data_IF_565246422752
#
_entry.id   IF_565246422752
#
_cell.length_a   1.000
_cell.length_b   1.000
_cell.length_c   1.000
_cell.angle_alpha   90.00
_cell.angle_beta   90.00
_cell.angle_gamma   90.00
#
_symmetry.space_group_name_H-M   'P 1'
#
loop_
_entity.id
_entity.type
_entity.pdbx_description
1 polymer ?
#
# COMPACT_ATOMS: atom_id res chain seq x y z
N UNK A 1 27.01 10.15 -45.18
CA UNK A 1 26.74 9.16 -43.65
C UNK A 1 26.04 7.68 -44.56
N UNK A 2 26.16 6.72 -44.85
CA UNK A 2 25.18 5.99 -45.19
C UNK A 2 25.00 4.68 -44.67
N UNK A 3 23.74 5.01 -43.54
CA UNK A 3 23.46 3.91 -42.85
C UNK A 3 23.49 2.51 -42.96
N UNK A 4 24.48 1.79 -42.65
CA UNK A 4 24.65 0.46 -43.11
C UNK A 4 23.37 -0.11 -42.08
N UNK A 5 22.46 -0.64 -43.28
CA UNK A 5 21.58 -1.43 -43.01
C UNK A 5 21.45 -2.68 -41.57
N UNK A 6 22.69 -2.83 -41.66
CA UNK A 6 23.33 -3.96 -40.81
C UNK A 6 23.30 -3.41 -39.35
N UNK A 7 24.07 -2.21 -38.75
CA UNK A 7 24.43 -1.24 -38.02
C UNK A 7 22.89 -0.98 -37.22
N UNK A 8 21.65 -0.76 -38.43
CA UNK A 8 20.52 -0.34 -37.92
C UNK A 8 19.67 -1.48 -37.46
N UNK A 9 19.75 -2.70 -37.92
CA UNK A 9 18.76 -4.11 -37.69
C UNK A 9 19.51 -3.85 -36.42
N UNK A 10 20.68 -4.18 -35.93
CA UNK A 10 21.79 -4.44 -34.88
C UNK A 10 21.03 -3.79 -33.38
N UNK A 11 21.00 -2.69 -34.01
CA UNK A 11 20.70 -1.28 -32.77
C UNK A 11 18.67 -1.52 -32.32
N UNK A 12 18.22 -1.93 -33.36
CA UNK A 12 16.79 -1.69 -33.19
C UNK A 12 16.36 -3.83 -32.43
N UNK A 13 16.92 -4.38 -32.41
CA UNK A 13 17.61 -5.92 -32.02
C UNK A 13 17.91 -5.33 -30.35
N UNK A 14 19.10 -4.98 -30.45
CA UNK A 14 19.24 -4.36 -29.02
C UNK A 14 18.32 -3.67 -28.40
N UNK A 15 17.30 -2.29 -28.96
CA UNK A 15 16.82 -1.74 -27.92
C UNK A 15 15.55 -2.54 -27.75
N UNK A 16 14.94 -3.52 -28.70
CA UNK A 16 14.14 -4.42 -28.09
C UNK A 16 14.32 -5.27 -26.99
N UNK A 17 15.41 -5.76 -27.30
CA UNK A 17 15.85 -6.91 -26.45
C UNK A 17 16.07 -5.91 -24.72
N UNK A 18 16.63 -4.82 -24.41
CA UNK A 18 16.78 -4.09 -23.16
C UNK A 18 14.59 -3.06 -22.95
N UNK A 19 13.87 -3.25 -23.97
CA UNK A 19 12.98 -2.90 -23.52
C UNK A 19 11.93 -3.91 -23.08
N UNK A 20 12.19 -4.84 -23.61
CA UNK A 20 11.34 -6.38 -23.03
C UNK A 20 10.89 -6.43 -21.50
N UNK A 21 12.27 -6.19 -20.82
CA UNK A 21 12.15 -6.55 -19.49
C UNK A 21 11.27 -5.48 -18.38
N UNK A 22 11.75 -4.25 -18.61
CA UNK A 22 11.09 -3.25 -18.21
C UNK A 22 9.26 -3.37 -18.72
N UNK A 23 9.06 -3.66 -20.05
CA UNK A 23 7.73 -4.09 -20.20
C UNK A 23 7.33 -4.83 -19.23
N UNK A 24 7.72 -6.28 -19.30
CA UNK A 24 7.17 -7.48 -18.17
C UNK A 24 7.57 -6.82 -16.87
N UNK A 25 8.61 -6.13 -16.67
CA UNK A 25 8.26 -5.31 -14.96
C UNK A 25 6.94 -4.88 -14.80
N UNK A 26 6.94 -3.59 -16.02
CA UNK A 26 5.65 -3.26 -15.89
C UNK A 26 4.53 -3.85 -15.74
N UNK A 27 4.09 -4.61 -16.54
CA UNK A 27 3.03 -5.64 -16.76
C UNK A 27 2.93 -6.42 -15.47
N UNK A 28 4.02 -7.13 -15.09
CA UNK A 28 3.60 -7.80 -13.60
C UNK A 28 2.99 -6.85 -12.59
N UNK A 29 3.87 -5.45 -12.34
CA UNK A 29 3.60 -4.41 -11.16
C UNK A 29 1.84 -4.14 -11.23
N UNK A 30 1.26 -4.32 -12.47
CA UNK A 30 -0.35 -3.51 -12.73
C UNK A 30 -1.28 -5.10 -12.06
N UNK A 31 -0.24 -6.23 -12.58
CA UNK A 31 -1.33 -7.13 -12.23
C UNK A 31 -0.89 -7.47 -10.52
N UNK A 32 -0.01 -7.27 -10.22
CA UNK A 32 0.15 -7.40 -8.36
C UNK A 32 -0.86 -6.31 -8.04
N UNK A 33 -0.55 -4.90 -8.09
CA UNK A 33 -1.69 -3.93 -7.79
C UNK A 33 -3.27 -4.50 -8.19
N UNK A 34 -3.41 -4.94 -9.04
CA UNK A 34 -5.13 -5.43 -9.45
C UNK A 34 -4.83 -6.70 -8.38
N UNK A 35 -4.55 -6.89 -8.42
CA UNK A 35 -5.26 -8.51 -7.21
C UNK A 35 -4.79 -7.93 -5.75
N UNK A 36 -4.57 -7.08 -5.53
CA UNK A 36 -4.58 -6.31 -3.75
C UNK A 36 -5.63 -5.20 -4.12
N UNK A 37 -5.92 -4.74 -4.75
CA UNK A 37 -7.29 -3.60 -5.34
C UNK A 37 -8.81 -4.36 -5.56
N UNK A 38 -8.48 -5.68 -6.07
CA UNK A 38 -9.90 -6.04 -6.10
C UNK A 38 -10.50 -6.99 -5.10
N UNK A 39 -9.69 -7.63 -4.12
CA UNK A 39 -10.29 -8.14 -2.94
C UNK A 39 -11.04 -6.63 -2.10
N UNK A 40 -10.02 -5.48 -2.09
CA UNK A 40 -10.72 -4.73 -1.03
C UNK A 40 -11.76 -3.98 -1.84
N UNK A 41 -11.76 -3.75 -3.30
CA UNK A 41 -12.82 -2.93 -3.83
C UNK A 41 -13.87 -4.14 -3.49
N UNK A 42 -14.05 -5.30 -3.79
CA UNK A 42 -14.81 -5.95 -3.93
C UNK A 42 -15.68 -6.38 -2.20
N UNK A 43 -14.52 -6.12 -1.02
CA UNK A 43 -15.43 -6.50 0.04
C UNK A 43 -15.84 -5.17 0.70
N UNK A 44 -15.24 -3.91 0.05
CA UNK A 44 -16.24 -2.69 0.32
C UNK A 44 -17.28 -2.75 0.08
N UNK A 45 -18.04 -2.93 -1.71
CA UNK A 45 -18.63 -2.83 -2.64
C UNK A 45 -20.19 -4.16 -1.28
N UNK A 46 -19.57 -5.49 -0.90
CA UNK A 46 -20.25 -5.70 -0.60
C UNK A 46 -21.10 -5.94 0.79
N UNK A 47 -20.21 -4.68 1.68
CA UNK A 47 -20.67 -3.89 2.84
C UNK A 47 -21.54 -2.52 2.61
N UNK A 48 -21.93 -2.95 1.31
CA UNK A 48 -22.57 -1.28 0.31
C UNK A 48 -21.49 -0.30 0.34
N UNK A 49 -20.39 0.13 0.91
CA UNK A 49 -19.39 0.96 1.11
C UNK A 49 -18.82 1.08 -0.72
N UNK A 50 -18.34 2.12 -1.00
CA UNK A 50 -17.71 2.78 -2.41
C UNK A 50 -16.31 3.63 -1.87
N UNK A 51 -15.22 2.91 -2.24
CA UNK A 51 -13.74 3.03 -1.84
C UNK A 51 -13.41 4.33 -2.93
N UNK A 52 -13.16 5.73 -2.50
CA UNK A 52 -13.57 7.00 -3.19
C UNK A 52 -11.84 7.07 -3.19
N UNK A 53 -10.38 6.93 -2.59
CA UNK A 53 -9.41 6.77 -2.70
C UNK A 53 -8.49 5.70 -1.83
N UNK A 54 -7.51 5.18 -2.66
CA UNK A 54 -6.50 3.99 -2.08
C UNK A 54 -5.16 3.80 -3.17
N UNK A 55 -4.53 3.44 -2.41
CA UNK A 55 -3.09 3.54 -2.43
C UNK A 55 -2.28 2.63 -1.96
N UNK A 56 -1.52 1.92 -2.85
CA UNK A 56 -1.06 0.42 -2.56
C UNK A 56 0.57 0.72 -2.23
N UNK A 57 0.97 0.13 -1.15
CA UNK A 57 2.84 0.29 -1.18
C UNK A 57 2.97 -1.55 -0.95
N UNK A 58 3.76 -1.95 -1.99
CA UNK A 58 3.84 -3.65 -1.68
C UNK A 58 2.79 -4.62 -1.80
N UNK A 59 2.68 -4.87 -0.59
CA UNK A 59 2.41 -5.96 -0.26
C UNK A 59 0.38 -5.55 0.58
N UNK A 60 0.70 -4.46 0.44
CA UNK A 60 -0.48 -3.32 1.67
C UNK A 60 -1.46 -2.40 0.69
N UNK A 61 -2.34 -2.44 0.66
CA UNK A 61 -3.31 -1.49 0.08
C UNK A 61 -4.21 -1.11 1.60
N UNK A 62 -4.18 0.02 1.18
CA UNK A 62 -5.35 1.01 1.76
C UNK A 62 -6.60 1.18 1.25
N UNK A 63 -7.73 1.49 1.26
CA UNK A 63 -8.86 2.52 0.66
C UNK A 63 -9.72 3.00 1.68
N UNK A 64 -10.51 4.46 0.85
CA UNK A 64 -11.00 5.13 2.29
C UNK A 64 -12.67 5.00 1.10
N UNK A 65 -13.20 4.80 2.08
CA UNK A 65 -14.94 5.38 1.92
C UNK A 65 -14.89 6.99 2.47
N UNK A 66 -14.74 7.75 1.41
CA UNK A 66 -15.10 9.29 1.95
C UNK A 66 -16.47 9.80 2.43
N UNK A 67 -17.54 9.42 1.90
CA UNK A 67 -18.77 9.73 2.58
C UNK A 67 -19.16 8.41 3.99
N UNK A 68 -18.55 7.45 4.00
CA UNK A 68 -18.84 6.66 4.86
C UNK A 68 -17.73 6.81 6.26
N UNK A 69 -16.82 7.47 5.98
CA UNK A 69 -15.61 7.72 6.81
C UNK A 69 -15.24 6.05 7.28
N UNK A 70 -15.05 5.14 6.35
CA UNK A 70 -14.16 3.93 6.55
C UNK A 70 -13.10 3.42 6.33
N UNK A 71 -11.95 3.29 6.53
CA UNK A 71 -11.22 2.83 6.21
C UNK A 71 -11.41 1.03 6.03
N UNK A 72 -11.10 0.95 4.68
CA UNK A 72 -10.69 -0.62 4.46
C UNK A 72 -9.09 -0.52 4.41
N UNK A 73 -8.59 -2.04 4.68
CA UNK A 73 -6.88 -2.54 4.76
C UNK A 73 -7.43 -3.53 4.22
N UNK A 74 -6.13 -4.18 3.25
CA UNK A 74 -6.03 -5.02 2.93
C UNK A 74 -4.50 -5.37 2.86
N UNK A 75 -3.87 -6.58 3.66
CA UNK A 75 -2.40 -7.17 4.06
C UNK A 75 -2.22 -8.10 3.27
N UNK A 76 -0.89 -8.46 2.47
CA UNK A 76 -0.95 -9.60 2.21
C UNK A 76 0.68 -10.39 2.72
N UNK A 77 1.11 -9.46 3.91
CA UNK A 77 2.25 -9.73 4.49
C UNK A 77 2.35 -10.99 5.21
N UNK A 78 0.81 -11.54 5.93
CA UNK A 78 0.69 -12.71 6.36
C UNK A 78 -0.29 -13.50 5.30
N UNK A 79 0.25 -15.31 5.53
CA UNK A 79 -0.65 -16.01 5.00
C UNK A 79 -2.22 -16.13 5.63
N UNK A 80 -2.57 -15.20 5.78
CA UNK A 80 -4.21 -15.15 5.78
C UNK A 80 -4.71 -13.57 5.33
N UNK A 81 -4.18 -13.30 4.85
CA UNK A 81 -4.90 -11.88 3.99
C UNK A 81 -6.23 -11.50 3.85
N UNK A 82 -6.66 -10.68 4.68
CA UNK A 82 -8.10 -10.28 5.14
C UNK A 82 -8.55 -9.02 5.16
N UNK A 83 -9.43 -8.40 4.21
CA UNK A 83 -9.71 -6.96 4.27
C UNK A 83 -9.85 -7.10 5.92
N UNK A 84 -9.59 -5.73 5.96
CA UNK A 84 -9.57 -5.31 7.66
C UNK A 84 -10.53 -3.87 7.20
N UNK A 85 -11.85 -3.37 7.76
CA UNK A 85 -12.50 -2.43 7.80
C UNK A 85 -12.46 -1.93 9.48
N UNK A 86 -12.47 -0.60 9.57
CA UNK A 86 -11.99 0.60 10.47
C UNK A 86 -12.81 1.53 10.46
N UNK A 87 -13.49 1.42 11.36
CA UNK A 87 -14.80 2.98 11.49
C UNK A 87 -14.00 4.22 11.78
N UNK A 88 -13.46 5.28 11.34
CA UNK A 88 -12.77 6.31 11.36
C UNK A 88 -13.84 7.48 12.53
N UNK A 89 -15.16 7.09 12.13
CA UNK A 89 -16.04 7.35 13.75
C UNK A 89 -15.69 7.19 15.20
N UNK A 90 -15.09 5.72 15.51
CA UNK A 90 -14.71 5.47 16.61
C UNK A 90 -13.21 5.99 16.99
N UNK A 91 -12.32 6.56 15.73
CA UNK A 91 -11.13 6.26 15.96
C UNK A 91 -10.55 8.10 16.59
N UNK A 92 -9.99 8.45 17.35
CA UNK A 92 -9.89 9.41 17.93
C UNK A 92 -8.43 10.00 17.48
N UNK A 93 -7.15 9.47 16.65
CA UNK A 93 -6.33 9.88 16.45
C UNK A 93 -5.88 8.39 15.38
N UNK A 94 -4.61 8.48 14.60
CA UNK A 94 -3.86 8.11 13.32
C UNK A 94 -2.01 8.40 13.85
N UNK A 95 -1.43 7.62 14.34
CA UNK A 95 -0.21 7.76 14.03
C UNK A 95 0.74 6.76 13.47
N UNK A 96 1.69 7.42 12.59
CA UNK A 96 2.57 6.30 12.28
C UNK A 96 3.76 6.66 13.07
N UNK A 97 4.22 4.79 13.67
CA UNK A 97 4.79 4.03 14.58
C UNK A 97 5.47 3.43 13.65
N UNK A 98 6.76 3.49 13.79
CA UNK A 98 8.70 2.68 13.36
C UNK A 98 9.56 2.14 14.54
N UNK A 99 9.27 1.00 14.36
CA UNK A 99 10.37 -0.07 15.47
C UNK A 99 11.49 0.27 15.39
N UNK A 100 12.12 0.83 15.95
CA UNK A 100 13.97 0.42 15.85
C UNK A 100 13.99 -0.43 17.26
N UNK A 101 14.52 -0.93 17.02
CA UNK A 101 15.40 -2.13 18.02
C UNK A 101 16.96 -0.98 18.51
N UNK A 102 16.78 -0.19 18.96
CA UNK A 102 17.95 0.84 19.47
C UNK A 102 19.09 0.91 18.53
N UNK A 103 18.62 0.05 17.09
CA UNK A 103 19.73 0.36 15.93
C UNK A 103 19.41 1.54 15.46
N UNK A 104 19.71 1.95 14.22
CA UNK A 104 19.40 3.17 13.21
C UNK A 104 18.32 2.54 11.97
N UNK A 105 18.14 1.09 11.84
CA UNK A 105 17.25 0.86 11.18
C UNK A 105 16.03 0.53 11.66
N UNK A 106 14.97 0.72 10.61
CA UNK A 106 13.59 0.78 11.08
C UNK A 106 13.31 -0.85 10.89
N UNK A 107 12.91 -1.90 11.35
CA UNK A 107 12.61 -2.89 11.63
C UNK A 107 10.97 -3.25 11.56
N UNK A 108 10.28 -2.30 11.40
CA UNK A 108 8.45 -2.26 11.41
C UNK A 108 8.12 -0.92 10.92
N UNK A 109 7.19 -0.86 10.36
CA UNK A 109 6.26 0.43 10.14
C UNK A 109 4.57 -0.05 10.11
N UNK A 110 3.86 1.28 11.28
CA UNK A 110 2.91 0.41 11.60
C UNK A 110 2.06 1.51 11.54
N UNK A 111 0.97 1.72 11.23
CA UNK A 111 -0.58 2.73 11.61
C UNK A 111 -1.03 2.34 12.96
N UNK A 112 -0.96 3.11 14.10
CA UNK A 112 -1.36 2.98 14.80
C UNK A 112 -2.94 4.02 15.21
N UNK A 113 -4.07 3.30 15.46
CA UNK A 113 -5.45 3.79 15.78
C UNK A 113 -5.52 3.94 16.88
N UNK A 114 -5.80 5.13 17.86
CA UNK A 114 -6.16 5.27 18.94
C UNK A 114 -7.43 5.16 18.86
N UNK A 115 -8.33 4.37 19.93
CA UNK A 115 -10.04 4.50 19.84
C UNK A 115 -10.41 5.55 20.73
N UNK A 116 -11.77 6.24 20.57
CA UNK A 116 -12.04 6.86 21.11
C UNK A 116 -12.99 6.21 22.48
N UNK A 117 -13.20 4.90 22.59
CA UNK A 117 -14.14 4.51 23.80
C UNK A 117 -12.73 4.12 24.99
N UNK A 118 -12.89 4.56 25.79
CA UNK A 118 -11.79 4.49 27.33
C UNK A 118 -12.26 2.93 27.05
N UNK A 119 -10.55 1.91 27.22
CA UNK A 119 -10.61 0.09 27.43
C UNK A 119 -11.05 0.02 26.20
N UNK A 120 -11.02 0.88 25.21
CA UNK A 120 -10.69 -0.71 23.80
C UNK A 120 -9.05 -0.83 23.24
N UNK A 121 -9.09 -1.39 22.64
CA UNK A 121 -7.23 -1.72 22.56
C UNK A 121 -7.05 -1.20 21.08
N UNK A 122 -5.94 -0.04 21.06
CA UNK A 122 -5.80 0.44 19.93
C UNK A 122 -5.44 -0.31 18.83
N UNK A 123 -6.09 -0.25 17.68
CA UNK A 123 -6.03 -0.57 16.37
C UNK A 123 -4.43 -0.48 15.71
N UNK A 124 -3.62 -1.76 15.61
CA UNK A 124 -2.42 -2.16 14.78
C UNK A 124 -2.61 -2.44 12.77
N UNK A 125 -2.00 -1.63 12.58
CA UNK A 125 -2.04 -1.86 10.56
C UNK A 125 -0.55 -1.80 10.32
N UNK A 126 0.26 -3.09 10.34
CA UNK A 126 1.09 -3.25 10.29
C UNK A 126 1.03 -2.99 8.27
N UNK A 127 2.38 -2.28 8.20
CA UNK A 127 2.97 -1.62 7.12
C UNK A 127 4.07 -2.81 5.99
N UNK A 128 5.19 -3.03 7.20
CA UNK A 128 6.44 -3.09 7.10
C UNK A 128 6.45 -3.94 7.87
N UNK A 129 7.59 -5.29 8.16
CA UNK A 129 7.99 -5.85 9.02
C UNK A 129 9.65 -6.69 8.46
N UNK A 130 10.50 -5.96 8.94
CA UNK A 130 12.12 -7.08 8.78
C UNK A 130 11.83 -8.28 8.37
N UNK A 131 12.03 -9.42 7.46
CA UNK A 131 12.46 -10.44 7.07
C UNK A 131 10.78 -11.38 6.71
N UNK A 132 9.78 -10.23 6.23
CA UNK A 132 8.40 -10.47 5.48
C UNK A 132 8.76 -10.49 4.03
N UNK A 133 10.40 -11.15 3.53
CA UNK A 133 10.54 -10.84 2.36
C UNK A 133 10.62 -10.52 1.08
N UNK A 134 10.34 -8.53 2.24
CA UNK A 134 10.64 -7.64 1.39
C UNK A 134 11.52 -5.93 1.85
N UNK A 135 12.54 -5.76 1.13
CA UNK A 135 13.40 -4.56 1.81
C UNK A 135 12.42 -3.51 2.12
N UNK A 136 12.14 -2.61 3.31
CA UNK A 136 11.67 -1.50 3.25
C UNK A 136 11.55 -0.17 1.69
N UNK A 137 10.41 0.02 1.21
CA UNK A 137 10.35 0.52 0.01
C UNK A 137 9.34 1.75 0.03
N UNK A 138 9.30 2.68 0.71
CA UNK A 138 8.03 3.15 0.69
C UNK A 138 7.17 3.63 1.73
N UNK A 139 7.19 2.40 2.38
CA UNK A 139 6.14 2.01 3.89
C UNK A 139 5.87 3.86 4.75
N UNK A 140 7.19 3.98 5.10
CA UNK A 140 7.11 4.82 5.70
C UNK A 140 6.70 6.24 5.50
N UNK A 141 6.90 6.58 4.06
CA UNK A 141 6.43 7.77 3.76
C UNK A 141 4.73 7.20 3.00
N UNK A 142 4.23 5.90 2.97
CA UNK A 142 3.27 5.75 3.20
C UNK A 142 2.18 5.94 4.25
N UNK A 143 2.79 5.56 5.69
CA UNK A 143 2.47 5.75 6.83
C UNK A 143 2.17 7.40 7.00
N UNK A 144 3.19 7.76 6.23
CA UNK A 144 3.10 8.98 7.08
C UNK A 144 1.84 10.09 6.50
N UNK A 145 1.84 9.65 5.06
CA UNK A 145 0.73 10.29 4.34
C UNK A 145 -0.72 9.86 4.61
N UNK A 146 -0.83 8.43 4.62
CA UNK A 146 -2.29 7.89 5.21
C UNK A 146 -2.68 8.52 6.80
N UNK A 147 -2.11 8.47 7.84
CA UNK A 147 -2.14 8.65 9.15
C UNK A 147 -2.60 10.45 8.82
N UNK A 148 -1.85 11.27 7.94
CA UNK A 148 -2.32 12.89 8.23
C UNK A 148 -3.25 12.89 7.58
N UNK A 149 -4.07 11.80 6.28
CA UNK A 149 -5.28 12.20 5.43
C UNK A 149 -6.18 11.35 6.57
N UNK A 150 -5.90 10.22 7.63
CA UNK A 150 -6.82 10.08 8.20
C UNK A 150 -7.04 10.92 9.47
N UNK A 151 -6.53 11.96 10.35
CA UNK A 151 -6.80 13.09 10.76
C UNK A 151 -7.24 14.02 10.46
N UNK A 152 -7.45 14.25 9.36
CA UNK A 152 -7.74 15.36 8.62
C UNK A 152 -9.06 15.18 8.69
N UNK A 153 -9.46 14.06 8.13
CA UNK A 153 -11.10 13.11 8.14
C UNK A 153 -11.52 13.07 9.79
N UNK A 154 -10.66 13.33 10.93
CA UNK A 154 -10.84 13.12 12.32
C UNK A 154 -10.93 14.48 12.90
N UNK A 155 -10.80 15.64 12.15
CA UNK A 155 -11.03 16.32 12.46
C UNK A 155 -12.70 17.19 11.63
N UNK A 156 -12.82 16.77 10.74
CA UNK A 156 -14.18 17.07 10.33
C UNK A 156 -15.22 16.97 10.88
#
# INVERSE_FOLDING_TARGET
MELDWGTAAFGIVFMLLCALPFALDYRSRMRKTKRLVQPLLKAAQQQGCQVHQHETCNLVILGLDERKNILFSFNALDDGATVQRIDLSRVRSCRTENGSNGSALTHRVELLFQMKEKGMTDLRLELYREGANLPLNGELQFADKWSRLINDRLKG
#
